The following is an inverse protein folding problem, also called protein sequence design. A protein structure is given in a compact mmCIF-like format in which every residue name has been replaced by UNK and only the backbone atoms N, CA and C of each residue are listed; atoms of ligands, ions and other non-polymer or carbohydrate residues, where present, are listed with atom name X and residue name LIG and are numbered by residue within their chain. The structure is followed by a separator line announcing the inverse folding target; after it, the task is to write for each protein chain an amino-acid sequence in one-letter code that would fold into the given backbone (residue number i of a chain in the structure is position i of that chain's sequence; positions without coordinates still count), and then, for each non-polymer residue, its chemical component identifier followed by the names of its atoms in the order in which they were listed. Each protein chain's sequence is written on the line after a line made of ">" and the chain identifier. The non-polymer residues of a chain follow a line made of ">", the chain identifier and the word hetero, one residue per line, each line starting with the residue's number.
data_IF_088929953360
#
_entry.id   IF_088929953360
#
_cell.length_a   1.000
_cell.length_b   1.000
_cell.length_c   1.000
_cell.angle_alpha   90.00
_cell.angle_beta   90.00
_cell.angle_gamma   90.00
#
_symmetry.space_group_name_H-M   'P 1'
#
loop_
_entity.id
_entity.type
_entity.pdbx_description
1 polymer ?
#
# COMPACT_ATOMS: atom_id res chain seq x y z
N UNK A 1 14.15 29.74 -42.53
CA UNK A 1 13.26 29.72 -41.14
C UNK A 1 14.28 31.18 -40.25
N UNK A 2 13.12 31.85 -40.20
CA UNK A 2 13.77 33.07 -39.32
C UNK A 2 14.29 32.15 -38.42
N UNK A 3 15.14 32.97 -37.34
CA UNK A 3 15.60 32.90 -35.51
C UNK A 3 15.16 33.80 -35.07
N UNK A 4 14.58 33.69 -33.76
CA UNK A 4 14.56 34.80 -32.99
C UNK A 4 15.36 34.77 -31.79
N UNK A 5 15.66 35.67 -31.12
CA UNK A 5 16.32 36.02 -29.55
C UNK A 5 15.64 36.24 -28.98
N UNK A 6 15.37 35.78 -27.68
CA UNK A 6 14.38 36.71 -26.59
C UNK A 6 15.38 37.53 -26.03
N UNK A 7 15.48 39.13 -26.03
CA UNK A 7 16.50 39.86 -25.48
C UNK A 7 16.19 39.12 -23.54
N UNK A 8 15.34 39.16 -23.32
CA UNK A 8 15.29 39.17 -21.58
C UNK A 8 15.83 37.88 -21.15
N UNK A 9 15.36 36.84 -22.17
CA UNK A 9 15.97 35.49 -20.97
C UNK A 9 16.66 34.57 -22.25
N UNK A 10 17.41 35.11 -23.40
CA UNK A 10 17.86 34.23 -24.31
C UNK A 10 17.96 33.35 -25.02
N UNK A 11 16.36 33.03 -24.94
CA UNK A 11 15.47 31.60 -25.54
C UNK A 11 15.78 32.06 -26.81
N UNK A 12 16.18 30.81 -27.86
CA UNK A 12 15.88 30.89 -29.12
C UNK A 12 14.81 30.00 -29.30
N UNK A 13 14.33 30.89 -30.17
CA UNK A 13 12.87 30.43 -30.93
C UNK A 13 12.69 30.57 -32.34
N UNK A 14 12.04 29.48 -33.03
CA UNK A 14 11.97 29.61 -34.91
C UNK A 14 10.21 29.41 -34.61
N UNK A 15 10.00 30.30 -35.68
CA UNK A 15 8.89 30.21 -36.30
C UNK A 15 8.38 28.99 -37.45
N UNK A 16 7.69 28.18 -38.10
CA UNK A 16 7.46 27.41 -38.91
C UNK A 16 6.82 28.91 -39.97
N UNK A 17 7.78 28.91 -41.16
CA UNK A 17 7.43 29.70 -42.27
C UNK A 17 5.88 29.73 -42.29
N UNK A 18 4.71 30.40 -42.00
CA UNK A 18 3.38 30.24 -42.75
C UNK A 18 3.51 29.73 -44.09
N UNK A 19 2.57 28.84 -44.45
CA UNK A 19 2.66 28.78 -46.39
C UNK A 19 1.29 29.89 -46.38
N UNK A 20 1.41 30.43 -47.33
CA UNK A 20 0.21 31.34 -48.00
C UNK A 20 -1.36 30.49 -47.61
N UNK A 21 -1.61 30.68 -47.40
CA UNK A 21 -3.80 30.56 -46.97
C UNK A 21 -3.70 30.65 -48.94
N UNK A 22 -4.41 29.49 -48.93
CA UNK A 22 -5.08 29.02 -50.05
C UNK A 22 -5.93 29.54 -49.70
N UNK A 23 -7.18 30.44 -50.65
CA UNK A 23 -8.46 30.56 -50.26
C UNK A 23 -9.14 29.60 -49.58
N UNK A 24 -9.41 29.86 -48.49
CA UNK A 24 -10.38 29.79 -47.41
C UNK A 24 -11.69 30.45 -47.36
N UNK A 25 -12.43 30.06 -48.02
CA UNK A 25 -13.76 31.21 -48.10
C UNK A 25 -14.23 32.02 -46.84
N UNK A 26 -14.22 33.34 -47.02
CA UNK A 26 -14.40 33.70 -45.72
C UNK A 26 -15.07 33.46 -44.89
N UNK A 27 -15.13 33.05 -43.75
CA UNK A 27 -16.18 32.42 -42.67
C UNK A 27 -17.11 33.90 -41.92
N UNK A 28 -18.08 34.32 -41.77
CA UNK A 28 -18.52 35.61 -41.95
C UNK A 28 -18.08 35.85 -40.27
N UNK A 29 -17.79 36.86 -40.08
CA UNK A 29 -17.29 37.43 -38.47
C UNK A 29 -18.92 37.20 -37.99
N UNK A 30 -19.70 37.37 -38.35
CA UNK A 30 -21.01 37.19 -37.21
C UNK A 30 -20.73 35.73 -36.60
N UNK A 31 -20.47 34.78 -37.59
CA UNK A 31 -20.71 32.80 -37.54
C UNK A 31 -19.14 32.91 -36.22
N UNK A 32 -18.17 33.03 -36.42
CA UNK A 32 -17.09 32.98 -35.44
C UNK A 32 -17.21 33.85 -34.19
N UNK A 33 -18.12 35.06 -33.84
CA UNK A 33 -18.49 35.55 -32.60
C UNK A 33 -19.32 34.79 -31.98
N UNK A 34 -20.42 34.65 -32.52
CA UNK A 34 -21.36 33.38 -32.46
C UNK A 34 -20.79 31.78 -31.45
N UNK A 35 -20.27 31.65 -32.32
CA UNK A 35 -19.16 30.56 -31.91
C UNK A 35 -18.24 30.23 -30.35
N UNK A 36 -17.84 31.77 -30.59
CA UNK A 36 -17.35 32.37 -29.14
C UNK A 36 -18.27 32.65 -28.39
N UNK A 37 -19.33 33.06 -28.77
CA UNK A 37 -20.22 33.62 -27.50
C UNK A 37 -20.40 32.09 -26.77
N UNK A 38 -20.73 31.62 -27.85
CA UNK A 38 -21.55 29.46 -27.09
C UNK A 38 -20.70 29.05 -26.30
N UNK A 39 -19.14 29.02 -27.00
CA UNK A 39 -17.85 28.61 -25.90
C UNK A 39 -17.82 29.08 -24.82
N UNK A 40 -18.25 30.62 -24.84
CA UNK A 40 -18.32 31.03 -23.21
C UNK A 40 -19.27 30.90 -22.78
N UNK A 41 -20.25 30.38 -22.95
CA UNK A 41 -22.04 29.88 -22.32
C UNK A 41 -21.63 28.95 -22.18
N UNK A 42 -20.64 27.76 -22.89
CA UNK A 42 -20.80 26.69 -22.26
C UNK A 42 -19.59 26.44 -21.37
N UNK A 43 -18.63 27.28 -21.34
CA UNK A 43 -17.19 27.54 -20.71
C UNK A 43 -18.34 27.63 -18.99
N UNK A 44 -18.70 28.89 -18.88
CA UNK A 44 -19.63 29.42 -18.11
C UNK A 44 -20.52 28.34 -16.97
N UNK A 45 -21.38 27.59 -17.98
CA UNK A 45 -21.98 26.48 -17.38
C UNK A 45 -21.43 24.96 -16.92
N UNK A 46 -20.21 24.81 -17.37
CA UNK A 46 -19.18 23.97 -17.07
C UNK A 46 -18.33 24.32 -15.56
N UNK A 47 -18.39 25.84 -15.52
CA UNK A 47 -17.57 26.08 -13.99
C UNK A 47 -18.98 26.34 -13.52
N UNK A 48 -20.06 26.76 -13.45
CA UNK A 48 -20.93 26.24 -12.34
C UNK A 48 -21.39 25.23 -12.32
N UNK A 49 -21.04 24.25 -13.10
CA UNK A 49 -21.54 22.50 -12.73
C UNK A 49 -20.41 21.69 -11.94
N UNK A 50 -18.78 22.52 -12.37
CA UNK A 50 -18.06 22.26 -11.14
C UNK A 50 -18.19 22.59 -9.63
N UNK A 51 -18.81 23.73 -9.61
CA UNK A 51 -19.00 24.50 -8.33
C UNK A 51 -19.56 23.59 -7.34
N UNK A 52 -21.13 23.32 -8.15
CA UNK A 52 -21.92 22.95 -7.57
C UNK A 52 -21.64 21.34 -7.08
N UNK A 53 -20.74 20.82 -8.00
CA UNK A 53 -20.15 18.98 -7.74
C UNK A 53 -19.17 19.46 -6.25
N UNK A 54 -18.37 20.57 -6.51
CA UNK A 54 -17.39 20.95 -5.60
C UNK A 54 -17.97 20.87 -4.16
N UNK A 55 -19.04 21.68 -3.88
CA UNK A 55 -19.95 21.85 -3.16
C UNK A 55 -21.01 20.93 -2.40
N UNK A 56 -21.25 19.93 -3.19
CA UNK A 56 -22.02 18.73 -2.96
C UNK A 56 -20.93 17.68 -2.47
N UNK A 57 -19.97 17.65 -3.15
CA UNK A 57 -18.78 16.73 -2.44
C UNK A 57 -18.57 17.05 -1.03
N UNK A 58 -18.16 18.72 -0.11
CA UNK A 58 -18.07 18.98 0.35
C UNK A 58 -18.83 18.73 1.90
N UNK A 59 -20.23 18.86 1.00
CA UNK A 59 -21.34 18.28 2.38
C UNK A 59 -21.28 17.00 2.49
N UNK A 60 -21.01 16.08 1.79
CA UNK A 60 -20.88 14.82 1.60
C UNK A 60 -19.76 14.15 2.43
N UNK A 61 -18.55 15.07 2.83
CA UNK A 61 -17.54 14.66 3.24
C UNK A 61 -18.22 15.58 4.81
N UNK A 62 -18.56 16.08 4.72
CA UNK A 62 -18.84 16.43 6.16
C UNK A 62 -20.30 15.85 6.67
N UNK A 63 -21.09 15.07 5.61
CA UNK A 63 -22.00 14.21 6.16
C UNK A 63 -21.26 13.11 7.22
N UNK A 64 -20.83 12.69 6.26
CA UNK A 64 -19.59 11.14 6.50
C UNK A 64 -18.83 11.70 7.87
N UNK A 65 -18.05 12.45 7.86
CA UNK A 65 -17.74 12.90 9.59
C UNK A 65 -18.89 13.01 10.47
N UNK A 66 -19.69 13.27 10.62
CA UNK A 66 -20.30 13.41 11.38
C UNK A 66 -21.53 11.91 11.81
N UNK A 67 -21.34 11.30 10.81
CA UNK A 67 -21.51 9.62 10.72
C UNK A 67 -20.64 8.78 11.64
N UNK A 68 -19.40 9.40 11.67
CA UNK A 68 -18.01 8.86 12.28
C UNK A 68 -17.36 7.84 11.67
N UNK A 69 -17.33 8.00 9.99
CA UNK A 69 -15.97 7.45 9.30
C UNK A 69 -15.17 8.38 9.35
N UNK A 70 -14.07 6.80 9.30
CA UNK A 70 -12.71 7.60 9.48
C UNK A 70 -12.23 8.48 8.23
N UNK A 71 -11.35 9.11 8.60
CA UNK A 71 -10.70 10.13 7.46
C UNK A 71 -10.47 9.50 6.11
N UNK A 72 -9.78 8.59 6.20
CA UNK A 72 -9.02 7.86 5.21
C UNK A 72 -10.44 6.87 4.32
N UNK A 73 -11.46 6.96 4.80
CA UNK A 73 -12.74 6.57 4.44
C UNK A 73 -13.44 7.65 3.62
N UNK A 74 -13.42 8.96 4.33
CA UNK A 74 -13.52 9.88 3.38
C UNK A 74 -13.23 10.47 2.42
N UNK A 75 -11.74 10.98 2.55
CA UNK A 75 -10.57 10.44 1.00
C UNK A 75 -11.12 9.89 0.26
N UNK A 76 -11.27 8.70 0.47
CA UNK A 76 -11.08 7.69 -0.46
C UNK A 76 -12.54 8.02 -1.00
N UNK A 77 -14.24 7.99 -1.02
CA UNK A 77 -14.99 7.90 -1.59
C UNK A 77 -15.56 8.99 -1.58
N UNK A 78 -14.94 10.36 -1.11
CA UNK A 78 -15.06 11.51 -2.26
C UNK A 78 -14.71 11.98 -3.44
N UNK A 79 -12.96 11.02 -3.08
CA UNK A 79 -11.97 11.16 -4.37
C UNK A 79 -12.94 9.79 -5.73
N UNK A 80 -13.29 8.98 -5.30
CA UNK A 80 -14.09 8.12 -6.19
C UNK A 80 -15.12 8.84 -7.14
N UNK A 81 -16.14 9.56 -5.77
CA UNK A 81 -16.92 10.24 -6.61
C UNK A 81 -16.60 11.62 -7.59
N UNK A 82 -15.57 12.28 -6.81
CA UNK A 82 -14.98 13.27 -7.89
C UNK A 82 -14.40 12.72 -9.03
N UNK A 83 -13.99 11.21 -9.10
CA UNK A 83 -13.60 10.75 -10.79
C UNK A 83 -15.16 10.45 -11.35
N UNK A 84 -15.85 10.13 -10.72
CA UNK A 84 -16.74 10.37 -11.50
C UNK A 84 -17.60 11.09 -12.22
N UNK A 85 -18.19 11.90 -11.34
CA UNK A 85 -18.56 13.21 -11.70
C UNK A 85 -17.83 13.80 -12.88
N UNK A 86 -16.12 13.99 -13.13
CA UNK A 86 -14.93 14.36 -14.06
C UNK A 86 -15.40 13.65 -15.09
N UNK A 87 -15.74 12.35 -15.07
CA UNK A 87 -16.03 11.28 -16.62
C UNK A 87 -17.60 11.17 -16.76
N UNK A 88 -17.74 12.68 -16.50
CA UNK A 88 -19.41 12.47 -16.79
C UNK A 88 -20.64 12.23 -16.20
N UNK A 89 -20.27 11.54 -15.08
CA UNK A 89 -21.66 10.55 -14.29
C UNK A 89 -22.20 12.13 -13.48
N UNK A 90 -23.66 12.08 -13.54
CA UNK A 90 -24.31 12.66 -12.94
C UNK A 90 -24.94 12.13 -11.80
N UNK A 91 -24.56 12.75 -10.69
CA UNK A 91 -24.40 12.48 -9.45
C UNK A 91 -26.40 11.98 -8.38
N UNK A 92 -26.62 12.69 -9.59
CA UNK A 92 -28.06 12.87 -9.35
C UNK A 92 -29.26 11.58 -9.87
N UNK A 93 -28.28 11.20 -11.07
CA UNK A 93 -29.08 9.71 -11.94
C UNK A 93 -28.04 8.45 -11.04
N UNK A 94 -28.97 7.97 -11.05
CA UNK A 94 -29.02 6.57 -10.56
C UNK A 94 -27.81 5.55 -11.76
N UNK A 95 -28.40 5.99 -12.78
CA UNK A 95 -28.25 5.22 -14.04
C UNK A 95 -26.88 6.02 -14.94
N UNK A 96 -27.09 7.41 -14.89
CA UNK A 96 -25.74 7.46 -15.47
C UNK A 96 -24.44 7.02 -14.91
N UNK A 97 -24.67 7.33 -13.18
CA UNK A 97 -23.27 6.74 -12.78
C UNK A 97 -23.32 4.89 -13.16
N UNK A 98 -24.17 4.31 -12.98
CA UNK A 98 -24.33 3.03 -13.53
C UNK A 98 -23.16 3.12 -14.76
N UNK A 99 -23.53 3.86 -15.93
CA UNK A 99 -23.27 3.79 -16.81
C UNK A 99 -21.75 4.07 -17.32
N UNK A 100 -21.40 5.04 -16.11
CA UNK A 100 -20.40 5.69 -16.38
C UNK A 100 -19.12 4.22 -15.53
N UNK A 101 -19.27 3.64 -14.60
CA UNK A 101 -19.11 2.85 -13.90
C UNK A 101 -18.44 1.29 -14.65
N UNK A 102 -19.59 1.28 -15.71
CA UNK A 102 -19.40 -0.04 -16.64
C UNK A 102 -18.55 0.68 -18.01
N UNK A 103 -18.90 1.63 -17.85
CA UNK A 103 -17.16 1.79 -19.33
C UNK A 103 -15.93 1.71 -19.04
N UNK A 104 -15.75 2.21 -17.19
CA UNK A 104 -14.12 2.23 -16.92
C UNK A 104 -13.62 1.07 -16.78
N UNK A 105 -12.76 1.27 -17.55
CA UNK A 105 -11.29 0.07 -17.47
C UNK A 105 -10.40 0.16 -16.00
N UNK A 106 -11.83 -0.20 -14.85
CA UNK A 106 -11.08 -0.30 -13.92
C UNK A 106 -11.38 -1.98 -13.76
N UNK A 107 -10.61 -1.96 -12.33
CA UNK A 107 -10.73 -3.79 -11.85
C UNK A 107 -11.80 -3.47 -10.95
N UNK A 108 -12.15 -4.98 -11.35
CA UNK A 108 -13.52 -4.87 -10.26
C UNK A 108 -13.73 -4.48 -8.54
N UNK A 109 -12.33 -5.25 -8.23
CA UNK A 109 -12.45 -4.04 -6.82
C UNK A 109 -12.41 -2.52 -6.66
N UNK A 110 -12.29 -2.04 -7.50
CA UNK A 110 -12.30 -0.29 -7.77
C UNK A 110 -13.40 -0.17 -8.29
N UNK A 111 -14.42 -0.84 -9.18
CA UNK A 111 -15.94 -0.70 -9.34
C UNK A 111 -16.40 -0.57 -8.45
N UNK A 112 -16.82 -2.02 -7.70
CA UNK A 112 -16.88 -2.39 -6.63
C UNK A 112 -17.05 -1.06 -5.32
N UNK A 113 -15.37 -0.73 -4.97
CA UNK A 113 -15.81 0.72 -4.17
C UNK A 113 -15.86 2.14 -4.87
N UNK A 114 -16.32 2.04 -5.88
CA UNK A 114 -16.83 3.10 -6.26
C UNK A 114 -18.69 3.25 -6.31
N UNK A 115 -19.15 1.54 -6.38
CA UNK A 115 -20.56 1.28 -6.43
C UNK A 115 -20.66 1.70 -4.68
N UNK A 116 -19.83 0.89 -3.87
CA UNK A 116 -20.23 1.74 -2.46
C UNK A 116 -19.80 3.01 -1.94
N UNK A 117 -18.86 4.29 -2.98
CA UNK A 117 -18.74 5.23 -1.99
C UNK A 117 -20.36 6.20 -2.70
N UNK A 118 -20.56 5.73 -4.60
CA UNK A 118 -22.05 6.02 -4.32
C UNK A 118 -23.27 5.55 -3.74
N UNK A 119 -23.51 4.73 -3.15
CA UNK A 119 -24.36 3.99 -2.51
C UNK A 119 -24.47 4.72 -0.95
N UNK A 120 -23.33 5.35 -0.18
CA UNK A 120 -23.14 5.76 0.92
C UNK A 120 -23.31 7.30 0.42
N UNK A 121 -23.30 7.95 -0.60
CA UNK A 121 -23.73 9.29 -1.38
C UNK A 121 -25.67 9.18 -1.72
N UNK A 122 -25.81 8.37 -1.88
CA UNK A 122 -27.46 8.49 -2.07
C UNK A 122 -27.79 8.14 -0.66
N UNK A 123 -27.41 7.23 0.40
CA UNK A 123 -28.14 7.69 1.67
C UNK A 123 -27.85 8.86 2.07
N UNK A 124 -27.35 9.51 1.78
CA UNK A 124 -27.23 11.27 2.10
C UNK A 124 -28.07 11.86 1.61
N UNK A 125 -28.42 11.72 0.65
CA UNK A 125 -29.18 12.32 -0.64
C UNK A 125 -30.77 11.90 0.03
N UNK A 126 -31.17 10.57 1.00
CA UNK A 126 -32.65 10.13 0.90
C UNK A 126 -32.67 9.20 0.11
N UNK A 127 -31.64 8.94 -1.04
CA UNK A 127 -32.40 8.09 -2.72
C UNK A 127 -32.02 6.68 -1.96
N UNK A 128 -32.11 6.26 -3.12
CA UNK A 128 -32.20 4.68 -2.97
C UNK A 128 -31.62 3.90 -4.72
N UNK A 129 -31.25 2.84 -5.11
CA UNK A 129 -30.74 2.18 -6.20
C UNK A 129 -30.60 1.22 -6.06
N UNK A 130 -30.57 0.35 -7.14
CA UNK A 130 -30.23 -1.06 -7.53
C UNK A 130 -28.57 -1.30 -7.45
N UNK A 131 -27.73 -1.49 -6.83
CA UNK A 131 -26.45 -1.67 -7.07
C UNK A 131 -25.83 -2.45 -8.10
N UNK A 132 -24.93 -2.18 -9.06
CA UNK A 132 -24.26 -3.30 -9.99
C UNK A 132 -23.78 -3.94 -8.82
N UNK A 133 -23.57 -5.41 -9.24
CA UNK A 133 -22.52 -6.48 -8.27
C UNK A 133 -20.81 -6.64 -9.26
N UNK A 134 -20.03 -6.11 -8.88
CA UNK A 134 -19.06 -6.59 -9.06
C UNK A 134 -18.27 -7.16 -7.62
N UNK A 135 -18.10 -8.52 -8.35
CA UNK A 135 -17.42 -9.52 -7.45
C UNK A 135 -15.89 -9.43 -7.68
N UNK A 136 -15.22 -9.50 -6.50
CA UNK A 136 -13.37 -8.98 -6.93
C UNK A 136 -12.88 -10.36 -6.81
N UNK A 137 -12.04 -10.69 -7.73
CA UNK A 137 -11.39 -12.27 -7.71
C UNK A 137 -10.23 -11.89 -6.67
N UNK A 138 -10.19 -13.07 -5.52
CA UNK A 138 -9.26 -13.32 -4.32
C UNK A 138 -8.01 -13.50 -5.56
N UNK A 139 -7.02 -12.82 -4.96
CA UNK A 139 -5.47 -13.22 -5.56
C UNK A 139 -4.83 -13.54 -4.49
N UNK A 140 -4.18 -14.69 -4.61
CA UNK A 140 -2.75 -15.54 -3.43
C UNK A 140 -1.64 -14.27 -3.21
N UNK A 141 -1.54 -13.77 -1.86
CA UNK A 141 -0.62 -13.36 -2.10
C UNK A 141 0.68 -13.48 -2.42
N UNK A 142 1.73 -12.86 -3.45
CA UNK A 142 3.43 -12.56 -3.75
C UNK A 142 3.11 -13.07 -2.28
N UNK A 143 4.63 -13.93 -2.28
CA UNK A 143 5.81 -13.91 -1.38
C UNK A 143 7.03 -13.64 -1.78
N UNK A 144 8.09 -13.26 -1.35
CA UNK A 144 9.29 -12.98 -1.84
C UNK A 144 9.86 -14.38 -1.13
N UNK A 145 11.38 -14.74 -1.66
CA UNK A 145 12.41 -14.88 -1.04
C UNK A 145 12.71 -14.52 0.37
N UNK A 146 13.37 -14.81 1.18
CA UNK A 146 14.13 -14.31 2.51
C UNK A 146 15.14 -13.64 1.96
N UNK A 147 16.37 -14.32 1.40
CA UNK A 147 17.28 -14.03 0.46
C UNK A 147 16.90 -12.58 -0.02
N UNK A 148 16.16 -12.32 -0.87
CA UNK A 148 15.30 -11.03 -1.72
C UNK A 148 15.10 -10.00 -1.01
N UNK A 149 14.53 -9.82 0.35
CA UNK A 149 14.39 -9.15 1.54
C UNK A 149 15.75 -8.91 1.80
N UNK A 150 16.54 -9.31 2.44
CA UNK A 150 18.38 -9.33 2.88
C UNK A 150 18.88 -8.70 1.95
N UNK A 151 18.92 -8.86 0.92
CA UNK A 151 19.36 -8.06 -0.29
C UNK A 151 19.02 -6.77 -0.37
N UNK A 152 17.46 -6.30 -0.56
CA UNK A 152 17.05 -5.11 -0.79
C UNK A 152 17.55 -4.38 0.49
N UNK A 153 17.29 -4.88 1.72
CA UNK A 153 17.55 -4.08 3.21
C UNK A 153 19.01 -3.69 3.57
N UNK A 154 20.06 -4.92 2.59
CA UNK A 154 21.36 -4.06 2.51
C UNK A 154 21.60 -3.16 1.51
N UNK A 155 21.19 -3.07 0.35
CA UNK A 155 21.04 -2.04 -0.81
C UNK A 155 20.33 -0.77 -0.35
N UNK A 156 19.14 -0.26 0.55
CA UNK A 156 18.53 0.86 1.19
C UNK A 156 19.50 1.42 1.91
N UNK A 157 19.46 2.92 1.68
CA UNK A 157 19.66 3.77 2.80
C UNK A 157 19.46 3.21 4.45
N UNK A 158 20.19 3.78 5.63
CA UNK A 158 19.72 3.03 7.01
C UNK A 158 18.81 3.31 7.52
N UNK A 159 17.82 4.24 7.50
CA UNK A 159 16.31 4.79 7.63
C UNK A 159 15.56 3.27 6.95
N UNK A 160 15.53 3.10 5.81
CA UNK A 160 14.68 2.74 4.93
C UNK A 160 14.92 1.08 5.14
N UNK A 161 16.18 0.52 5.38
CA UNK A 161 16.52 -0.59 5.92
C UNK A 161 16.41 -1.01 7.22
N UNK A 162 16.24 -0.30 8.30
CA UNK A 162 15.85 -0.29 9.42
C UNK A 162 14.16 -0.48 9.81
N UNK A 163 13.37 0.52 8.65
CA UNK A 163 12.26 -0.08 8.56
C UNK A 163 11.53 -0.91 7.79
N UNK A 164 12.35 -1.22 6.57
CA UNK A 164 12.15 -2.89 6.02
C UNK A 164 12.23 -3.80 6.90
N UNK A 165 13.63 -3.85 7.95
CA UNK A 165 14.08 -5.04 8.95
C UNK A 165 12.72 -5.00 10.17
N UNK A 166 12.22 -3.68 10.36
CA UNK A 166 11.53 -3.96 11.17
C UNK A 166 9.99 -4.61 10.88
N UNK A 167 9.38 -4.16 9.75
CA UNK A 167 8.37 -5.07 9.22
C UNK A 167 8.56 -6.78 8.98
N UNK A 168 10.08 -6.72 8.59
CA UNK A 168 10.40 -7.59 8.02
C UNK A 168 9.72 -8.92 9.44
N UNK A 169 10.59 -8.28 10.25
CA UNK A 169 10.67 -9.26 11.96
C UNK A 169 9.27 -9.01 12.77
N UNK A 170 8.35 -8.48 12.38
CA UNK A 170 7.37 -8.46 13.29
C UNK A 170 6.07 -8.09 12.56
N UNK A 171 6.26 -7.98 11.02
CA UNK A 171 4.84 -7.66 10.32
C UNK A 171 3.98 -6.22 10.45
N UNK A 172 4.16 -5.81 11.47
CA UNK A 172 3.29 -4.46 11.72
C UNK A 172 2.86 -4.17 10.39
N UNK A 173 1.71 -3.30 10.15
CA UNK A 173 1.41 -2.49 8.89
C UNK A 173 2.33 -1.27 8.84
N UNK A 174 2.23 -0.79 7.97
CA UNK A 174 3.24 -0.04 7.57
C UNK A 174 3.30 1.50 7.95
N UNK A 175 2.08 1.62 8.54
CA UNK A 175 1.76 2.97 9.17
C UNK A 175 1.41 2.86 10.76
N UNK A 176 1.58 1.69 11.19
CA UNK A 176 1.85 1.29 12.47
C UNK A 176 3.42 1.42 12.43
N UNK A 177 4.15 0.72 11.42
CA UNK A 177 5.38 1.17 12.15
C UNK A 177 6.26 2.82 11.64
N UNK A 178 5.43 3.30 10.54
CA UNK A 178 5.85 4.79 10.63
C UNK A 178 5.20 5.98 11.53
N UNK A 179 4.37 5.42 12.27
CA UNK A 179 4.08 6.24 13.76
C UNK A 179 4.32 5.63 14.83
N UNK A 180 5.67 4.32 14.81
CA UNK A 180 6.23 4.28 15.96
C UNK A 180 7.17 5.59 16.74
N UNK A 181 7.19 5.50 17.75
CA UNK A 181 7.68 6.81 19.01
C UNK A 181 8.57 6.01 19.60
N UNK A 182 9.90 6.63 20.26
CA UNK A 182 11.40 5.56 20.90
C UNK A 182 10.94 5.34 22.01
N UNK A 183 9.02 6.04 22.74
CA UNK A 183 9.01 5.38 24.12
C UNK A 183 7.88 4.06 23.41
N UNK A 184 7.77 3.64 22.64
CA UNK A 184 7.34 2.31 22.42
C UNK A 184 8.52 1.06 21.92
N UNK A 185 9.56 1.27 22.51
CA UNK A 185 10.95 0.76 22.11
C UNK A 185 11.59 0.66 23.39
N UNK A 186 11.14 -0.41 24.08
CA UNK A 186 12.22 -0.94 25.21
C UNK A 186 13.29 -1.59 24.67
N UNK A 187 14.40 -1.49 25.39
CA UNK A 187 15.96 -1.97 24.54
C UNK A 187 16.14 -2.87 25.56
N UNK A 188 15.89 -2.76 26.83
CA UNK A 188 16.11 -3.37 28.01
C UNK A 188 15.59 -5.18 27.53
N UNK A 189 14.77 -4.84 26.90
CA UNK A 189 13.23 -6.27 27.24
C UNK A 189 13.43 -6.63 25.57
N UNK A 190 13.95 -5.84 24.74
CA UNK A 190 14.15 -6.07 23.10
C UNK A 190 12.58 -5.96 23.14
N UNK A 191 11.32 -5.18 23.18
CA UNK A 191 10.36 -5.52 22.54
C UNK A 191 9.94 -3.92 21.85
N UNK A 192 9.08 -4.04 21.27
CA UNK A 192 8.19 -2.81 20.49
C UNK A 192 6.93 -3.49 20.82
N UNK A 193 6.32 -1.86 21.37
CA UNK A 193 5.04 -1.99 21.46
C UNK A 193 4.11 -1.35 20.44
N UNK A 194 3.52 -1.71 19.92
CA UNK A 194 2.25 -1.29 18.66
C UNK A 194 1.40 -0.84 19.12
N UNK A 195 1.21 0.70 18.78
CA UNK A 195 -0.15 1.29 18.44
C UNK A 195 -1.26 0.88 17.47
N UNK A 196 -2.08 0.77 17.52
CA UNK A 196 -3.22 0.07 16.55
C UNK A 196 -3.84 1.02 15.37
N UNK A 197 -3.47 0.56 14.10
CA UNK A 197 -4.26 1.13 13.26
C UNK A 197 -5.46 0.22 12.61
N UNK A 198 -6.53 1.11 12.45
CA UNK A 198 -7.92 0.39 12.00
C UNK A 198 -8.35 -0.51 12.67
N UNK A 199 -9.18 0.22 13.78
CA UNK A 199 -9.14 -1.18 15.04
C UNK A 199 -8.34 -2.15 15.02
N UNK A 200 -7.76 -2.62 14.69
CA UNK A 200 -6.46 -3.65 14.92
C UNK A 200 -6.58 -3.67 16.61
N UNK A 201 -6.18 -5.17 17.20
CA UNK A 201 -5.62 -5.77 18.54
C UNK A 201 -4.16 -5.16 18.47
N UNK A 202 -3.62 -4.02 19.91
CA UNK A 202 -2.85 -3.92 20.31
C UNK A 202 -1.80 -5.03 20.34
N UNK A 203 -0.23 -5.25 20.32
CA UNK A 203 0.91 -5.94 19.78
C UNK A 203 2.17 -5.51 20.52
N UNK A 204 2.80 -6.38 21.40
CA UNK A 204 4.12 -6.70 21.59
C UNK A 204 5.21 -7.69 20.84
N UNK A 205 6.29 -7.08 19.81
CA UNK A 205 6.91 -7.91 19.61
C UNK A 205 8.34 -7.56 20.10
N UNK A 206 8.75 -8.98 20.05
CA UNK A 206 10.38 -9.60 20.57
C UNK A 206 11.21 -9.05 19.03
N UNK A 207 12.03 -7.71 19.24
CA UNK A 207 13.20 -7.75 18.22
C UNK A 207 14.86 -8.04 18.38
N UNK A 208 15.06 -8.24 17.24
CA UNK A 208 16.67 -9.48 17.17
C UNK A 208 17.18 -8.06 17.80
N UNK A 209 18.94 -8.61 18.20
CA UNK A 209 19.74 -7.96 18.09
C UNK A 209 20.29 -7.03 17.44
N UNK A 210 19.70 -7.74 15.65
CA UNK A 210 20.31 -7.07 14.71
C UNK A 210 19.37 -5.85 14.03
N UNK A 211 18.21 -6.05 14.56
CA UNK A 211 17.12 -4.85 14.37
C UNK A 211 17.09 -3.81 15.94
N UNK A 212 17.73 -4.29 17.07
CA UNK A 212 18.09 -2.77 18.05
C UNK A 212 19.43 -2.46 17.93
N UNK A 213 20.24 -3.02 17.35
CA UNK A 213 21.45 -2.47 16.72
C UNK A 213 21.18 -1.00 15.62
N UNK A 214 20.52 -1.69 14.60
CA UNK A 214 19.62 -1.16 13.27
C UNK A 214 19.42 0.56 13.95
N UNK A 215 18.11 0.37 15.01
CA UNK A 215 17.32 1.27 15.47
C UNK A 215 18.17 2.22 16.63
N UNK A 216 19.46 1.85 17.14
CA UNK A 216 20.05 2.66 17.68
C UNK A 216 21.41 3.21 17.14
N UNK A 217 21.49 2.78 15.75
CA UNK A 217 22.15 3.88 14.54
C UNK A 217 21.46 4.61 14.41
N UNK A 218 20.29 5.13 14.23
CA UNK A 218 19.16 6.03 14.37
C UNK A 218 19.22 7.10 14.76
N UNK A 219 19.29 8.41 14.21
CA UNK A 219 18.83 9.69 15.06
C UNK A 219 17.88 9.84 16.16
N UNK A 220 18.19 9.45 17.49
CA UNK A 220 16.95 9.89 18.35
C UNK A 220 16.52 11.57 18.82
N UNK A 221 17.05 12.25 18.42
CA UNK A 221 16.56 13.53 18.48
C UNK A 221 15.18 13.86 18.42
N UNK A 222 14.66 13.21 17.82
CA UNK A 222 12.88 13.52 17.60
C UNK A 222 11.85 12.39 18.27
N UNK A 223 11.15 12.48 18.51
CA UNK A 223 9.91 11.61 19.76
C UNK A 223 9.35 10.45 18.41
N UNK A 224 9.37 10.77 17.02
CA UNK A 224 9.12 9.41 16.65
C UNK A 224 10.33 9.03 15.55
N UNK A 225 10.55 7.85 15.47
CA UNK A 225 11.73 6.77 14.88
C UNK A 225 11.79 7.14 13.21
N UNK A 226 11.04 6.95 12.54
CA UNK A 226 11.01 7.43 11.19
C UNK A 226 10.17 8.34 10.41
N UNK A 227 9.45 9.15 11.01
CA UNK A 227 8.76 10.38 10.27
C UNK A 227 9.33 11.97 11.14
N UNK A 228 9.62 13.03 11.07
CA UNK A 228 10.25 14.19 11.21
C UNK A 228 9.43 14.98 12.75
N UNK A 229 7.98 14.66 11.79
CA UNK A 229 6.45 15.00 13.13
C UNK A 229 5.39 14.53 11.99
N UNK A 230 4.39 14.92 12.43
CA UNK A 230 3.01 14.45 12.82
C UNK A 230 2.54 14.60 11.25
N UNK A 231 2.97 15.23 10.52
CA UNK A 231 2.76 15.98 9.28
C UNK A 231 3.01 15.42 8.21
N UNK A 232 4.31 14.64 8.16
CA UNK A 232 4.95 13.98 7.93
C UNK A 232 4.57 12.62 7.20
N UNK A 233 3.61 12.64 5.86
CA UNK A 233 3.30 11.75 5.16
C UNK A 233 4.28 10.75 4.64
N UNK A 234 3.51 9.48 4.93
CA UNK A 234 4.03 7.85 4.60
C UNK A 234 4.48 7.82 3.33
N UNK A 235 3.25 8.59 2.30
CA UNK A 235 3.58 8.35 0.99
C UNK A 235 5.09 8.54 0.35
N UNK A 236 5.75 9.94 0.48
CA UNK A 236 7.21 10.49 0.76
C UNK A 236 7.85 9.66 0.76
N UNK A 237 8.05 8.72 1.90
CA UNK A 237 9.13 8.14 2.08
C UNK A 237 8.79 6.53 1.36
N UNK A 238 7.90 5.95 1.20
CA UNK A 238 7.16 4.94 0.10
C UNK A 238 7.99 5.43 -1.10
N UNK A 239 7.76 6.92 -1.83
CA UNK A 239 8.26 6.89 -2.89
C UNK A 239 9.70 6.97 -2.58
N UNK A 240 10.34 7.23 -2.18
CA UNK A 240 12.12 7.27 -1.70
C UNK A 240 12.88 5.99 -2.02
N UNK A 241 11.36 4.94 -1.06
CA UNK A 241 11.65 3.41 -0.90
C UNK A 241 11.79 2.65 -2.42
N UNK A 242 10.94 3.27 -3.19
CA UNK A 242 10.50 2.99 -4.79
C UNK A 242 11.75 3.14 -5.53
N UNK A 243 12.31 4.10 -5.16
CA UNK A 243 13.36 5.17 -6.35
C UNK A 243 14.32 3.74 -5.65
N UNK A 244 14.84 3.53 -4.34
CA UNK A 244 15.79 2.87 -3.51
C UNK A 244 15.89 1.50 -4.28
N UNK A 245 14.73 0.82 -3.98
CA UNK A 245 14.19 -0.59 -4.42
C UNK A 245 15.00 -0.67 -5.89
N UNK A 246 14.25 0.38 -6.84
CA UNK A 246 14.68 0.08 -8.47
C UNK A 246 16.06 0.06 -8.27
N UNK A 247 16.52 0.78 -8.02
CA UNK A 247 18.54 0.78 -7.61
C UNK A 247 18.86 -0.65 -7.49
N UNK A 248 18.45 -1.51 -6.56
CA UNK A 248 19.22 -2.26 -5.59
C UNK A 248 18.38 -3.73 -6.74
N UNK A 249 17.20 -3.59 -7.24
CA UNK A 249 16.57 -4.67 -8.14
C UNK A 249 17.44 -4.52 -9.64
N UNK A 250 18.25 -3.59 -10.04
CA UNK A 250 18.83 -3.19 -11.28
C UNK A 250 20.20 -3.62 -10.92
N UNK A 251 21.00 -3.51 -9.76
CA UNK A 251 22.17 -3.78 -9.22
C UNK A 251 22.42 -5.11 -9.57
N UNK A 252 21.28 -5.74 -8.63
CA UNK A 252 21.56 -7.27 -8.41
C UNK A 252 20.82 -8.40 -9.68
N UNK A 253 20.47 -7.55 -11.08
CA UNK A 253 20.00 -8.18 -11.76
C UNK A 253 18.89 -8.87 -11.76
N UNK A 254 17.84 -8.09 -10.43
CA UNK A 254 16.90 -9.51 -10.15
C UNK A 254 15.73 -8.42 -10.08
N UNK A 255 14.62 -8.88 -11.32
CA UNK A 255 13.79 -8.08 -11.04
C UNK A 255 12.35 -7.92 -10.22
N UNK A 256 12.54 -9.70 -9.62
CA UNK A 256 11.11 -9.44 -8.84
C UNK A 256 11.53 -8.88 -7.57
N UNK A 257 12.94 -8.65 -7.10
CA UNK A 257 13.03 -7.27 -6.13
C UNK A 257 11.97 -5.94 -5.94
N UNK A 258 12.02 -5.80 -7.43
CA UNK A 258 10.67 -4.35 -7.51
C UNK A 258 9.32 -4.70 -7.37
N UNK A 259 8.63 -6.11 -6.79
CA UNK A 259 7.48 -6.51 -6.53
C UNK A 259 7.63 -6.25 -5.17
N UNK A 260 8.88 -6.31 -4.38
CA UNK A 260 8.30 -6.10 -2.58
C UNK A 260 8.21 -4.94 -2.28
N UNK A 261 6.77 -4.63 -1.58
CA UNK A 261 6.80 -3.75 -1.11
C UNK A 261 6.60 -3.73 0.51
N UNK A 262 6.27 -2.59 1.18
CA UNK A 262 6.06 -2.68 2.79
C UNK A 262 4.87 -3.36 2.99
N UNK A 263 3.68 -3.60 2.34
CA UNK A 263 2.59 -4.39 2.79
C UNK A 263 3.15 -6.28 2.18
N UNK A 264 3.91 -6.44 1.71
CA UNK A 264 4.88 -7.97 1.12
C UNK A 264 5.59 -8.23 1.96
N UNK A 265 6.39 -7.04 3.03
CA UNK A 265 6.61 -7.89 4.17
C UNK A 265 5.96 -8.54 5.22
N UNK A 266 4.61 -7.72 5.69
CA UNK A 266 3.89 -8.63 6.36
C UNK A 266 3.18 -10.01 5.62
N UNK A 267 3.11 -9.90 4.68
CA UNK A 267 2.83 -11.10 4.03
C UNK A 267 3.77 -12.30 4.00
N UNK A 268 5.17 -12.11 4.05
CA UNK A 268 6.30 -12.62 4.08
C UNK A 268 6.03 -13.15 5.81
N UNK A 269 5.96 -12.21 6.63
CA UNK A 269 6.29 -12.81 8.23
C UNK A 269 4.81 -13.38 8.52
N UNK A 270 3.57 -13.42 7.91
CA UNK A 270 2.40 -13.95 7.90
C UNK A 270 2.22 -15.20 8.06
N UNK A 271 3.08 -15.84 6.35
CA UNK A 271 3.29 -16.91 6.24
C UNK A 271 4.24 -17.64 6.31
N UNK A 272 5.75 -17.07 6.85
CA UNK A 272 6.75 -17.56 7.59
C UNK A 272 6.54 -18.18 8.91
N UNK A 273 5.59 -17.40 9.35
CA UNK A 273 5.21 -17.42 10.97
C UNK A 273 3.63 -18.84 10.98
N UNK A 274 2.82 -19.08 9.94
CA UNK A 274 2.21 -19.95 9.93
C UNK A 274 2.93 -21.24 9.51
N UNK A 275 4.21 -21.00 8.56
CA UNK A 275 4.54 -22.40 8.31
C UNK A 275 5.30 -22.83 9.35
N UNK A 276 6.40 -22.26 10.18
CA UNK A 276 7.05 -22.73 11.65
C UNK A 276 5.61 -23.18 12.58
N UNK A 277 4.56 -22.33 12.51
CA UNK A 277 3.69 -22.63 13.81
C UNK A 277 2.79 -23.67 13.34
N UNK A 278 2.00 -23.64 12.07
CA UNK A 278 0.97 -24.23 11.74
C UNK A 278 -0.09 -23.71 12.71
N UNK A 279 -0.50 -22.48 12.76
CA UNK A 279 -1.16 -22.45 14.32
C UNK A 279 -1.75 -20.85 13.50
N UNK A 280 -2.90 -20.93 12.97
CA UNK A 280 -3.26 -19.84 12.70
C UNK A 280 -4.01 -18.54 13.09
N UNK A 281 -4.55 -19.46 14.34
CA UNK A 281 -4.78 -18.32 15.43
C UNK A 281 -3.67 -17.23 15.96
N UNK A 282 -2.27 -18.23 16.52
CA UNK A 282 -1.33 -17.46 16.66
C UNK A 282 -0.94 -16.46 15.34
N UNK A 283 -1.04 -16.92 14.24
CA UNK A 283 -0.65 -15.84 12.85
C UNK A 283 -1.58 -14.19 13.13
N UNK A 284 -3.01 -14.70 13.46
CA UNK A 284 -4.01 -13.76 13.48
C UNK A 284 -4.14 -12.99 14.50
N UNK A 285 -3.44 -13.60 16.03
CA UNK A 285 -2.84 -13.13 17.03
C UNK A 285 -1.40 -11.77 17.08
N UNK A 286 -1.19 -12.36 16.09
CA UNK A 286 0.22 -11.70 15.51
C UNK A 286 -0.11 -10.50 14.59
N UNK A 287 -0.69 -10.79 13.93
CA UNK A 287 -1.20 -9.68 13.07
C UNK A 287 -2.03 -8.79 13.59
N UNK A 288 -2.90 -9.23 14.07
CA UNK A 288 -3.96 -8.45 15.27
C UNK A 288 -5.22 -8.64 14.53
N UNK A 289 -5.41 -9.16 13.72
CA UNK A 289 -6.63 -9.25 12.77
C UNK A 289 -7.61 -9.48 13.65
N UNK A 290 -8.81 -9.37 13.35
CA UNK A 290 -9.73 -9.69 14.99
C UNK A 290 -11.24 -10.30 13.79
N UNK A 291 -11.12 -10.92 12.31
CA UNK A 291 -11.49 -11.97 12.10
C UNK A 291 -10.69 -13.16 11.03
N UNK A 292 -10.78 -14.14 11.14
CA UNK A 292 -9.89 -15.56 11.46
C UNK A 292 -9.61 -14.94 9.54
N UNK A 293 -10.94 -15.18 8.83
CA UNK A 293 -10.78 -14.89 7.07
C UNK A 293 -9.70 -13.63 6.59
N UNK A 294 -9.56 -12.95 7.43
CA UNK A 294 -8.25 -11.82 6.71
C UNK A 294 -6.83 -12.68 6.95
N UNK A 295 -7.27 -13.81 7.60
CA UNK A 295 -5.66 -14.52 7.70
C UNK A 295 -5.89 -15.75 6.84
N UNK A 296 -6.91 -16.71 6.84
CA UNK A 296 -6.72 -17.92 6.35
C UNK A 296 -6.09 -17.60 4.79
N UNK A 297 -6.18 -16.82 3.85
CA UNK A 297 -5.16 -16.79 2.85
C UNK A 297 -3.47 -16.81 3.00
N UNK A 298 -3.31 -17.02 4.18
CA UNK A 298 -1.85 -17.65 4.57
C UNK A 298 -1.71 -19.04 4.87
N UNK A 299 -2.99 -19.64 5.28
CA UNK A 299 -2.78 -21.15 5.09
C UNK A 299 -2.00 -21.66 3.51
N UNK A 300 -2.84 -21.39 2.59
CA UNK A 300 -2.37 -21.91 1.40
C UNK A 300 -1.31 -21.37 0.55
N UNK A 301 -0.19 -20.98 1.43
CA UNK A 301 0.84 -20.34 0.54
C UNK A 301 1.73 -20.63 0.14
N UNK A 302 2.37 -22.47 0.66
CA UNK A 302 3.58 -22.46 0.49
C UNK A 302 3.52 -24.70 0.84
N UNK A 303 3.45 -25.36 0.01
CA UNK A 303 3.52 -26.74 0.28
C UNK A 303 5.29 -26.68 -0.30
N UNK A 304 6.28 -26.13 1.03
CA UNK A 304 7.67 -26.53 0.76
C UNK A 304 7.72 -28.04 1.28
N UNK A 305 7.91 -29.06 0.04
CA UNK A 305 7.99 -30.36 0.62
C UNK A 305 9.03 -31.12 1.17
N UNK A 306 10.42 -29.82 0.84
CA UNK A 306 11.75 -31.15 0.69
C UNK A 306 12.68 -30.30 2.01
N UNK A 307 12.71 -29.45 2.59
CA UNK A 307 13.64 -29.09 3.72
C UNK A 307 13.22 -29.06 4.96
N UNK A 308 11.99 -29.34 5.36
CA UNK A 308 11.18 -28.89 6.47
C UNK A 308 11.99 -29.04 8.16
N UNK A 309 12.83 -29.91 8.40
CA UNK A 309 13.35 -30.61 8.89
C UNK A 309 14.96 -30.72 9.30
N UNK A 310 15.66 -30.15 10.36
CA UNK A 310 16.89 -30.65 10.37
C UNK A 310 17.24 -31.75 10.89
N UNK A 311 17.95 -32.51 10.52
CA UNK A 311 18.20 -33.77 11.41
C UNK A 311 19.57 -33.74 12.52
N UNK A 312 19.71 -33.72 13.69
CA UNK A 312 20.94 -33.87 14.18
C UNK A 312 20.68 -35.70 15.04
N UNK A 313 22.30 -35.85 14.53
CA UNK A 313 22.03 -36.81 15.93
C UNK A 313 22.77 -37.43 17.33
N UNK A 314 22.69 -37.92 18.06
CA UNK A 314 23.43 -37.80 19.30
C UNK A 314 23.66 -39.19 20.02
N UNK A 315 24.81 -39.12 20.37
CA UNK A 315 25.40 -40.97 21.30
C UNK A 315 25.83 -40.30 22.52
N UNK A 316 25.54 -39.29 23.61
CA UNK A 316 25.72 -39.09 24.97
C UNK A 316 24.58 -37.79 25.51
N UNK A 317 24.79 -38.16 26.28
CA UNK A 317 23.54 -37.61 27.09
C UNK A 317 23.68 -36.07 26.94
N UNK A 318 24.74 -35.82 27.43
CA UNK A 318 25.13 -33.98 27.02
C UNK A 318 24.66 -33.27 26.10
N UNK A 319 24.96 -34.30 24.59
CA UNK A 319 24.67 -34.48 23.41
C UNK A 319 22.71 -33.77 23.04
N UNK A 320 22.40 -34.84 23.78
CA UNK A 320 21.16 -35.13 23.92
C UNK A 320 20.21 -33.89 24.70
N UNK A 321 20.72 -33.46 25.86
CA UNK A 321 20.62 -32.83 26.34
C UNK A 321 20.05 -31.23 25.39
N UNK A 322 21.74 -30.82 25.21
CA UNK A 322 21.56 -29.66 24.54
C UNK A 322 20.69 -29.74 23.16
N UNK A 323 20.52 -30.95 22.27
CA UNK A 323 19.71 -30.84 21.48
C UNK A 323 17.86 -30.69 21.63
N UNK A 324 17.80 -30.98 22.86
CA UNK A 324 16.53 -30.72 23.67
C UNK A 324 16.36 -29.39 23.41
N UNK A 325 16.90 -28.50 24.85
CA UNK A 325 17.52 -27.07 25.09
C UNK A 325 17.45 -26.70 23.58
N UNK A 326 17.95 -26.94 22.66
CA UNK A 326 17.70 -25.64 21.17
C UNK A 326 16.31 -26.50 20.68
N UNK A 327 15.05 -27.00 21.16
CA UNK A 327 14.35 -27.22 20.30
C UNK A 327 13.92 -28.70 19.36
N UNK A 328 14.85 -29.37 19.21
CA UNK A 328 14.70 -30.59 18.88
C UNK A 328 14.21 -31.64 19.17
N UNK A 329 13.21 -32.68 18.68
CA UNK A 329 12.21 -33.23 18.94
C UNK A 329 12.71 -35.12 18.71
N UNK A 330 13.43 -35.52 19.79
CA UNK A 330 13.87 -37.39 19.04
C UNK A 330 12.34 -37.94 18.36
N UNK A 331 13.49 -38.50 17.20
CA UNK A 331 12.57 -39.25 16.41
C UNK A 331 12.67 -40.91 16.66
N UNK A 332 14.17 -41.49 16.92
CA UNK A 332 14.29 -42.73 16.64
C UNK A 332 15.58 -42.97 17.40
N UNK A 333 16.20 -44.32 17.28
CA UNK A 333 17.25 -44.92 17.78
C UNK A 333 17.34 -45.73 16.77
N UNK A 334 19.25 -46.03 16.33
CA UNK A 334 19.72 -46.91 15.49
C UNK A 334 20.92 -47.59 15.72
N UNK A 335 21.37 -48.49 16.55
CA UNK A 335 23.21 -49.00 16.61
C UNK A 335 23.68 -48.03 16.98
N UNK A 336 22.48 -47.59 18.39
CA UNK A 336 23.15 -47.07 19.82
C UNK A 336 22.87 -45.27 19.69
N UNK A 337 22.67 -44.95 18.41
CA UNK A 337 22.48 -43.57 17.77
C UNK A 337 21.01 -42.53 17.84
N UNK A 338 20.92 -41.86 18.60
CA UNK A 338 20.07 -41.28 18.86
C UNK A 338 19.37 -40.15 17.53
N UNK A 339 18.43 -40.06 16.56
CA UNK A 339 18.17 -39.20 15.66
C UNK A 339 17.06 -38.39 16.48
N UNK A 340 17.23 -36.71 16.39
CA UNK A 340 16.37 -35.69 16.81
C UNK A 340 16.51 -34.76 15.09
N UNK A 341 14.48 -34.03 14.88
CA UNK A 341 14.75 -33.45 14.05
C UNK A 341 14.15 -31.94 14.79
N UNK A 342 14.48 -31.26 14.31
CA UNK A 342 14.00 -29.56 14.39
C UNK A 342 13.35 -28.88 13.27
N UNK A 343 12.05 -28.84 13.17
CA UNK A 343 11.45 -28.05 12.10
C UNK A 343 12.42 -26.79 11.81
N UNK A 344 12.95 -26.46 10.71
CA UNK A 344 13.53 -25.23 10.33
C UNK A 344 12.32 -23.50 10.64
#
# INVERSE_FOLDING_TARGET
>A
MQRWLCRDCGYRFTFPRQKPLRNRAAIPYITVMKEVEERKAEAGLREAAKANVKSLLFNFAWWMKKQGYAESTIESRVKLLRVLAKRGADLYDPESVKAVIAKQNWSLGRKENAVIAYSTFLKMMGGSWVPPRYKRVEKLPWVPLETEIDQLIAGCSRRIATFLQLLKETGMRPGEAWSLKWVDVDFEKKTVTVTPEKRSKPRIFKISSKLEAMLKALPQNRAYIFKADSTCQLEHFANNFRKQRRRVAAKLKNPRINRITFKTLRHFKATMEYHKTRDILHVMELLGHKRIQNTLKYTHLINFKDDEYVCRVAKSEKEIAKLIQAGFEYVCEHEGVKFFRKRK
#
